data_IF_061495041298
#
_entry.id   IF_061495041298
#
_cell.length_a   1.000
_cell.length_b   1.000
_cell.length_c   1.000
_cell.angle_alpha   90.00
_cell.angle_beta   90.00
_cell.angle_gamma   90.00
#
_symmetry.space_group_name_H-M   'P 1'
#
loop_
_entity.id
_entity.type
_entity.pdbx_description
1 polymer ?
#
# COMPACT_ATOMS: atom_id res chain seq x y z
N UNK A 1 20.66 76.38 52.22
CA UNK A 1 20.22 76.66 50.70
C UNK A 1 20.87 75.29 50.10
N UNK A 2 20.88 74.05 50.15
CA UNK A 2 19.54 73.12 50.61
C UNK A 2 19.60 73.03 48.88
N UNK A 3 19.90 71.55 48.51
CA UNK A 3 18.76 70.00 48.42
C UNK A 3 17.57 70.44 47.98
N UNK A 4 17.50 69.01 47.04
CA UNK A 4 16.42 68.52 47.25
C UNK A 4 15.53 68.76 45.89
N UNK A 5 15.08 68.12 44.85
CA UNK A 5 14.58 66.95 44.97
C UNK A 5 13.88 65.59 43.88
N UNK A 6 13.85 64.35 44.39
CA UNK A 6 13.22 63.60 43.22
C UNK A 6 11.90 63.67 43.03
N UNK A 7 11.29 62.96 42.07
CA UNK A 7 9.86 62.07 41.63
C UNK A 7 10.03 61.84 40.59
N UNK A 8 10.34 60.69 39.91
CA UNK A 8 8.97 59.36 39.78
C UNK A 8 7.83 59.52 39.31
N UNK A 9 8.03 59.27 37.91
CA UNK A 9 6.96 58.48 37.38
C UNK A 9 8.04 57.98 35.96
N UNK A 10 8.45 57.02 35.42
CA UNK A 10 7.06 55.70 34.69
C UNK A 10 7.79 54.61 34.68
N UNK A 11 8.34 53.53 35.86
CA UNK A 11 9.40 52.62 35.52
C UNK A 11 8.18 51.18 35.39
N UNK A 12 7.04 51.02 34.39
CA UNK A 12 5.60 49.89 34.77
C UNK A 12 6.41 49.65 33.26
N UNK A 13 6.70 49.95 32.35
CA UNK A 13 6.41 49.54 30.84
C UNK A 13 7.61 48.54 30.91
N UNK A 14 8.72 48.52 31.67
CA UNK A 14 9.80 47.88 31.24
C UNK A 14 9.77 46.09 31.77
N UNK A 15 8.69 46.11 33.07
CA UNK A 15 8.86 44.96 33.06
C UNK A 15 7.61 44.04 32.73
N UNK A 16 7.06 44.41 31.90
CA UNK A 16 5.64 43.43 31.13
C UNK A 16 6.81 42.99 29.68
N UNK A 17 7.41 43.72 29.54
CA UNK A 17 8.55 43.02 28.51
C UNK A 17 9.47 42.07 28.79
N UNK A 18 9.98 42.07 29.72
CA UNK A 18 10.97 41.14 30.69
C UNK A 18 9.97 39.43 30.73
N UNK A 19 8.84 39.89 31.33
CA UNK A 19 8.01 38.57 31.63
C UNK A 19 7.33 37.73 30.48
N UNK A 20 7.27 38.87 29.23
CA UNK A 20 7.06 38.00 28.05
C UNK A 20 8.15 37.05 27.27
N UNK A 21 9.16 37.53 27.62
CA UNK A 21 10.58 37.16 27.12
C UNK A 21 10.51 35.64 28.27
N UNK A 22 10.15 35.06 28.91
CA UNK A 22 10.41 34.01 29.73
C UNK A 22 9.29 32.57 30.01
N UNK A 23 8.49 32.29 28.64
CA UNK A 23 7.54 31.43 28.32
C UNK A 23 7.75 31.00 27.01
N UNK A 24 9.49 30.71 26.54
CA UNK A 24 10.10 29.89 25.56
C UNK A 24 9.40 28.08 25.87
N UNK A 25 8.26 28.01 25.68
CA UNK A 25 8.02 26.19 24.90
C UNK A 25 7.50 27.04 23.26
N UNK A 26 8.30 26.20 22.40
CA UNK A 26 7.97 26.60 20.72
C UNK A 26 6.62 26.14 20.85
N UNK A 27 5.64 27.12 20.33
CA UNK A 27 3.98 27.13 20.44
C UNK A 27 4.25 26.17 18.83
N UNK A 28 4.57 24.93 18.69
CA UNK A 28 4.84 24.35 17.69
C UNK A 28 3.43 24.02 16.37
N UNK A 29 2.04 24.29 17.37
CA UNK A 29 0.54 24.12 16.78
C UNK A 29 0.65 25.66 15.89
N UNK A 30 0.94 26.97 16.28
CA UNK A 30 0.76 27.97 15.26
C UNK A 30 1.76 28.47 14.60
N UNK A 31 2.83 27.35 14.19
CA UNK A 31 3.88 27.19 13.59
C UNK A 31 3.11 26.59 12.11
N UNK A 32 2.56 25.23 12.66
CA UNK A 32 1.70 23.95 12.16
C UNK A 32 0.37 24.76 11.00
N UNK A 33 -0.02 25.47 11.46
CA UNK A 33 -1.22 26.39 10.77
C UNK A 33 -0.91 27.12 10.38
N UNK A 34 -0.13 28.10 10.20
CA UNK A 34 0.65 28.86 9.39
C UNK A 34 1.69 28.47 8.29
N UNK A 35 2.32 27.51 8.00
CA UNK A 35 2.70 27.05 7.49
C UNK A 35 2.10 26.09 6.33
N UNK A 36 1.32 25.11 6.59
CA UNK A 36 0.45 24.96 6.05
C UNK A 36 -0.80 25.24 4.61
N UNK A 37 -0.75 27.04 5.22
CA UNK A 37 -1.19 28.04 4.71
C UNK A 37 0.42 28.14 3.24
N UNK A 38 1.15 28.01 4.12
CA UNK A 38 2.75 28.22 2.61
C UNK A 38 2.19 27.44 1.66
N UNK A 39 1.81 26.45 1.95
CA UNK A 39 2.13 25.03 0.99
C UNK A 39 1.20 25.49 -0.21
N UNK A 40 0.27 26.65 -0.50
CA UNK A 40 -0.48 26.94 -1.29
C UNK A 40 0.65 27.82 -2.33
N UNK A 41 0.44 27.31 -3.77
CA UNK A 41 1.46 28.31 -4.63
C UNK A 41 0.78 29.48 -4.61
N UNK A 42 1.92 30.26 -5.04
CA UNK A 42 1.57 32.04 -5.18
C UNK A 42 0.84 32.47 -6.34
N UNK A 43 0.33 31.27 -7.41
CA UNK A 43 -0.91 31.48 -7.79
C UNK A 43 -2.33 30.49 -7.88
N UNK A 44 -3.32 30.40 -7.03
CA UNK A 44 -4.04 30.11 -6.66
C UNK A 44 -5.28 29.70 -7.64
N UNK A 45 -5.25 30.34 -8.69
CA UNK A 45 -6.10 30.55 -9.86
C UNK A 45 -6.03 29.76 -11.00
N UNK A 46 -4.73 29.61 -11.69
CA UNK A 46 -4.63 28.51 -12.62
C UNK A 46 -4.36 26.94 -12.28
N UNK A 47 -3.67 26.56 -11.14
CA UNK A 47 -3.94 25.40 -10.52
C UNK A 47 -4.66 24.51 -10.34
N UNK A 48 -5.68 25.63 -9.78
CA UNK A 48 -6.85 25.10 -9.23
C UNK A 48 -8.07 24.85 -10.39
N UNK A 49 -7.62 25.42 -11.51
CA UNK A 49 -8.72 25.05 -12.77
C UNK A 49 -8.23 23.51 -12.96
N UNK A 50 -6.64 23.19 -12.98
CA UNK A 50 -6.39 21.91 -13.64
C UNK A 50 -6.92 20.68 -12.20
N UNK A 51 -6.22 20.93 -11.29
CA UNK A 51 -6.30 19.83 -9.94
C UNK A 51 -8.41 19.79 -9.41
N UNK A 52 -8.92 20.41 -9.53
CA UNK A 52 -10.37 20.35 -9.79
C UNK A 52 -10.92 19.64 -11.19
N UNK A 53 -10.60 19.48 -12.35
CA UNK A 53 -10.80 19.17 -13.39
C UNK A 53 -10.59 17.57 -13.52
N UNK A 54 -10.14 17.10 -12.04
CA UNK A 54 -10.01 15.32 -11.86
C UNK A 54 -11.04 14.62 -11.24
N UNK A 55 -11.24 15.90 -10.29
CA UNK A 55 -11.38 15.50 -8.61
C UNK A 55 -13.35 15.29 -9.38
N UNK A 56 -13.53 15.79 -10.32
CA UNK A 56 -14.87 16.38 -10.60
C UNK A 56 -15.07 15.26 -12.17
N UNK A 57 -14.41 14.21 -12.42
CA UNK A 57 -14.76 13.53 -13.57
C UNK A 57 -15.47 12.59 -13.36
N UNK A 58 -16.80 12.67 -13.69
CA UNK A 58 -17.82 11.47 -13.71
C UNK A 58 -17.67 11.06 -15.25
N UNK A 59 -18.09 9.58 -15.31
CA UNK A 59 -18.30 8.99 -16.52
C UNK A 59 -18.88 9.81 -17.74
N UNK A 60 -19.82 10.19 -17.76
CA UNK A 60 -20.96 10.95 -18.68
C UNK A 60 -20.11 12.68 -18.89
N UNK A 61 -18.85 12.75 -18.64
CA UNK A 61 -19.05 14.10 -18.74
C UNK A 61 -17.79 14.32 -20.28
N UNK A 62 -16.61 13.17 -20.26
CA UNK A 62 -15.87 12.77 -21.22
C UNK A 62 -15.30 11.83 -21.15
N UNK A 63 -15.56 10.83 -21.90
CA UNK A 63 -15.31 9.03 -22.01
C UNK A 63 -13.80 8.58 -22.06
N UNK A 64 -13.11 9.63 -22.97
CA UNK A 64 -11.89 9.14 -23.32
C UNK A 64 -10.71 9.28 -22.59
N UNK A 65 -11.42 10.63 -21.75
CA UNK A 65 -10.19 11.27 -20.77
C UNK A 65 -10.67 10.29 -19.67
N UNK A 66 -11.80 9.50 -19.42
CA UNK A 66 -12.34 8.77 -18.10
C UNK A 66 -11.73 7.10 -18.23
N UNK A 67 -12.05 6.67 -19.34
CA UNK A 67 -11.49 5.50 -19.76
C UNK A 67 -9.73 5.67 -19.50
N UNK A 68 -9.04 6.59 -20.13
CA UNK A 68 -7.86 6.65 -20.11
C UNK A 68 -7.08 6.74 -18.55
N UNK A 69 -7.79 7.41 -17.71
CA UNK A 69 -7.59 7.43 -16.11
C UNK A 69 -8.11 6.22 -15.48
N UNK A 70 -8.83 5.44 -16.09
CA UNK A 70 -9.33 4.07 -15.15
C UNK A 70 -8.09 2.96 -15.93
N UNK A 71 -7.77 2.96 -16.83
CA UNK A 71 -6.52 2.22 -17.63
C UNK A 71 -5.46 2.58 -16.52
N UNK A 72 -5.12 3.94 -16.40
CA UNK A 72 -4.13 4.05 -15.63
C UNK A 72 -3.94 3.91 -14.38
N UNK A 73 -5.06 3.89 -13.36
CA UNK A 73 -5.33 3.37 -12.50
C UNK A 73 -5.25 2.24 -11.96
N UNK A 74 -5.48 1.19 -12.51
CA UNK A 74 -5.40 -0.09 -12.73
C UNK A 74 -3.87 -0.57 -12.97
N UNK A 75 -3.28 -0.01 -13.31
CA UNK A 75 -1.77 -0.10 -13.29
C UNK A 75 -1.19 0.52 -12.32
N UNK A 76 -1.37 1.87 -11.85
CA UNK A 76 -0.85 2.13 -10.99
C UNK A 76 -1.00 2.20 -9.11
N UNK A 77 -2.34 2.08 -9.38
CA UNK A 77 -2.87 1.75 -7.59
C UNK A 77 -2.78 0.36 -7.67
N UNK A 78 -3.47 -0.01 -8.39
CA UNK A 78 -4.52 -1.96 -8.18
C UNK A 78 -3.02 -2.82 -8.20
N UNK A 79 -1.72 -2.46 -8.45
CA UNK A 79 -0.50 -3.33 -8.53
C UNK A 79 -0.58 -4.12 -7.35
N UNK A 80 -0.53 -3.85 -6.34
CA UNK A 80 0.30 -4.20 -4.97
C UNK A 80 -1.03 -5.71 -4.73
N UNK A 81 -2.19 -4.73 -4.80
CA UNK A 81 -3.29 -6.24 -4.17
C UNK A 81 -3.76 -7.04 -5.67
N UNK A 82 -3.25 -6.66 -6.63
CA UNK A 82 -3.26 -7.70 -7.80
C UNK A 82 -2.22 -8.75 -7.95
N UNK A 83 -1.08 -8.50 -7.35
CA UNK A 83 -0.13 -9.48 -6.94
C UNK A 83 -0.17 -9.96 -6.34
N UNK A 84 -1.23 -9.68 -4.73
CA UNK A 84 -1.13 -10.97 -3.77
C UNK A 84 -1.76 -11.98 -4.20
N UNK A 85 -2.71 -12.31 -5.27
CA UNK A 85 -2.83 -13.83 -5.56
C UNK A 85 -1.34 -14.90 -5.27
N UNK A 86 -0.46 -14.19 -5.49
CA UNK A 86 0.60 -15.19 -6.05
C UNK A 86 1.05 -15.91 -4.84
N UNK A 87 0.98 -15.58 -3.54
CA UNK A 87 1.52 -15.36 -2.24
C UNK A 87 0.79 -15.95 -1.13
N UNK A 88 -0.89 -15.50 -1.31
CA UNK A 88 -1.80 -14.78 -0.02
C UNK A 88 -2.09 -16.52 0.69
N UNK A 89 -2.63 -17.55 -0.52
CA UNK A 89 -2.93 -18.60 -0.31
C UNK A 89 -2.24 -19.64 0.46
N UNK A 90 -0.52 -19.46 -0.12
CA UNK A 90 0.30 -20.29 0.67
C UNK A 90 0.93 -19.50 1.84
N UNK A 91 0.63 -18.25 2.36
CA UNK A 91 0.87 -17.86 3.74
C UNK A 91 0.06 -18.80 4.80
N UNK A 92 -1.51 -18.67 3.96
CA UNK A 92 -2.94 -19.36 4.82
C UNK A 92 -2.59 -20.73 5.72
N UNK A 93 -1.78 -21.32 5.08
CA UNK A 93 -1.88 -23.05 5.11
C UNK A 93 -0.66 -23.57 5.33
N UNK A 94 -0.50 -24.36 6.88
CA UNK A 94 1.00 -24.55 6.79
C UNK A 94 0.84 -26.09 6.51
N UNK A 95 -0.15 -26.53 5.88
CA UNK A 95 -0.58 -28.11 6.42
C UNK A 95 -1.30 -28.30 4.92
N UNK A 96 -1.61 -29.58 4.52
CA UNK A 96 -2.82 -30.45 3.85
C UNK A 96 -4.32 -29.40 4.25
N UNK A 97 -5.02 -28.82 3.68
CA UNK A 97 -5.84 -28.27 4.47
C UNK A 97 -7.33 -29.06 3.97
N UNK A 98 -8.21 -29.32 4.60
CA UNK A 98 -9.68 -30.04 4.44
C UNK A 98 -10.21 -29.40 3.14
N UNK A 99 -11.24 -30.08 2.59
CA UNK A 99 -12.11 -29.28 1.85
C UNK A 99 -12.60 -27.74 2.60
N UNK A 100 -13.13 -28.24 3.67
CA UNK A 100 -14.39 -27.93 4.58
C UNK A 100 -13.71 -26.15 4.93
N UNK A 101 -11.54 -26.38 5.46
CA UNK A 101 -11.25 -25.69 5.82
C UNK A 101 -10.39 -24.62 4.42
N UNK A 102 -10.60 -25.17 3.53
CA UNK A 102 -10.44 -24.34 2.07
C UNK A 102 -11.26 -23.69 1.58
N UNK A 103 -12.85 -23.45 1.80
CA UNK A 103 -13.62 -22.54 1.79
C UNK A 103 -13.93 -21.50 2.38
N UNK A 104 -13.95 -22.26 3.83
CA UNK A 104 -13.79 -21.06 4.87
C UNK A 104 -12.46 -19.87 4.57
N UNK A 105 -11.25 -20.43 4.21
CA UNK A 105 -10.63 -19.52 4.28
C UNK A 105 -10.57 -18.73 3.17
N UNK A 106 -10.92 -19.11 2.23
CA UNK A 106 -11.23 -18.54 0.76
C UNK A 106 -12.49 -17.77 1.30
N UNK A 107 -13.47 -17.80 2.08
CA UNK A 107 -14.28 -17.11 2.78
C UNK A 107 -14.13 -15.77 2.98
N UNK A 108 -13.23 -16.24 4.00
CA UNK A 108 -12.57 -15.14 4.30
C UNK A 108 -11.88 -13.88 3.65
N UNK A 109 -11.22 -14.27 3.19
CA UNK A 109 -10.40 -13.66 1.76
C UNK A 109 -11.73 -13.31 0.97
N UNK A 110 -12.38 -13.20 0.81
CA UNK A 110 -13.47 -13.00 -0.04
C UNK A 110 -14.58 -11.45 0.85
N UNK A 111 -14.86 -12.15 2.15
CA UNK A 111 -15.29 -10.84 3.06
C UNK A 111 -14.51 -9.96 3.62
N UNK A 112 -12.99 -10.42 3.35
CA UNK A 112 -12.15 -9.48 3.44
C UNK A 112 -11.61 -8.38 2.40
N UNK A 113 -12.14 -8.62 1.31
CA UNK A 113 -12.17 -8.08 -0.23
C UNK A 113 -13.33 -6.83 -0.40
N UNK A 114 -14.39 -7.57 -0.02
CA UNK A 114 -15.54 -6.78 0.55
C UNK A 114 -15.63 -5.93 1.44
N UNK A 115 -15.44 -6.37 2.58
CA UNK A 115 -15.58 -5.35 3.95
C UNK A 115 -14.80 -3.95 3.98
N UNK A 116 -13.06 -4.70 3.26
CA UNK A 116 -12.21 -3.65 3.92
C UNK A 116 -11.86 -2.89 2.64
N UNK A 117 -11.53 -3.44 1.24
CA UNK A 117 -10.97 -3.30 0.16
C UNK A 117 -12.31 -2.38 -0.50
N UNK A 118 -13.50 -3.07 -0.27
CA UNK A 118 -14.79 -2.49 -1.46
C UNK A 118 -15.31 -1.31 -0.10
N UNK A 119 -15.76 -1.73 0.79
CA UNK A 119 -16.26 -0.77 1.61
C UNK A 119 -16.16 0.12 2.54
N UNK A 120 -15.13 -0.40 2.82
CA UNK A 120 -14.05 1.01 4.01
C UNK A 120 -13.73 1.62 2.72
N UNK A 121 -12.48 1.04 2.31
CA UNK A 121 -11.98 1.94 1.06
C UNK A 121 -12.30 2.59 0.08
N UNK A 122 -12.88 1.88 -0.82
CA UNK A 122 -13.24 2.03 -2.17
C UNK A 122 -14.61 3.53 -1.80
N UNK A 123 -15.35 2.75 -1.01
CA UNK A 123 -16.68 3.27 -0.60
C UNK A 123 -15.92 4.73 0.18
N UNK A 124 -16.01 4.05 1.32
CA UNK A 124 -15.61 5.11 2.46
C UNK A 124 -14.61 6.14 2.38
N UNK A 125 -13.34 5.67 2.67
CA UNK A 125 -12.54 6.80 2.88
C UNK A 125 -11.83 7.19 0.89
N UNK A 126 -12.29 7.07 0.31
CA UNK A 126 -12.51 7.79 -1.03
C UNK A 126 -13.23 9.08 -1.18
N UNK A 127 -14.44 8.96 -0.12
CA UNK A 127 -15.02 10.28 -0.04
C UNK A 127 -14.39 11.09 1.46
N UNK A 128 -13.72 10.68 2.08
CA UNK A 128 -12.70 11.22 2.99
C UNK A 128 -11.53 12.13 2.48
N UNK A 129 -11.89 13.10 1.63
CA UNK A 129 -10.11 13.37 1.25
C UNK A 129 -10.19 15.10 1.47
N UNK A 130 -9.06 15.64 1.41
CA UNK A 130 -9.09 17.00 2.13
C UNK A 130 -8.31 17.55 1.10
N UNK A 131 -9.50 18.39 0.25
CA UNK A 131 -9.21 19.30 -1.03
C UNK A 131 -8.71 18.51 -2.12
N UNK A 132 -9.48 17.12 -2.42
CA UNK A 132 -9.11 16.42 -3.65
C UNK A 132 -7.70 15.08 -3.25
N UNK A 133 -7.11 15.56 -2.32
CA UNK A 133 -5.64 14.75 -1.87
C UNK A 133 -5.97 13.71 -0.89
N UNK A 134 -5.70 13.03 -1.08
CA UNK A 134 -5.86 11.71 0.38
C UNK A 134 -4.44 11.09 0.81
N UNK A 135 -4.81 10.16 1.48
CA UNK A 135 -3.44 9.63 2.32
C UNK A 135 -3.01 10.18 3.45
N UNK A 136 -2.43 9.24 4.54
CA UNK A 136 -2.16 9.36 5.78
C UNK A 136 -1.74 11.05 6.32
N UNK A 137 -0.66 11.47 5.36
CA UNK A 137 -0.92 13.08 5.94
C UNK A 137 -1.82 13.94 5.72
N UNK A 138 -2.58 13.86 4.69
CA UNK A 138 -3.85 14.55 4.46
C UNK A 138 -4.76 14.54 5.21
N UNK A 139 -5.01 13.66 5.58
CA UNK A 139 -6.14 12.81 6.63
C UNK A 139 -5.47 13.65 7.99
N UNK A 140 -4.38 13.40 8.06
CA UNK A 140 -3.28 14.22 9.29
C UNK A 140 -3.65 15.85 9.46
N UNK A 141 -3.87 16.21 8.17
CA UNK A 141 -4.28 17.78 8.06
C UNK A 141 -5.51 17.85 8.38
N UNK A 142 -6.44 17.34 7.49
CA UNK A 142 -7.53 17.39 8.08
C UNK A 142 -8.35 17.17 9.34
N UNK A 143 -7.94 16.15 9.99
CA UNK A 143 -8.30 16.14 11.73
C UNK A 143 -7.70 17.61 12.42
N UNK A 144 -6.40 18.03 12.34
CA UNK A 144 -5.88 18.83 12.73
C UNK A 144 -5.85 20.58 12.70
N UNK A 145 -6.94 20.26 11.55
CA UNK A 145 -7.17 21.99 11.01
C UNK A 145 -7.84 22.44 12.15
N UNK A 146 -7.79 24.05 12.16
CA UNK A 146 -8.56 24.96 13.15
C UNK A 146 -9.60 24.63 13.33
N UNK A 147 -10.49 24.72 12.49
CA UNK A 147 -11.96 24.70 12.48
C UNK A 147 -12.58 23.50 13.07
N UNK A 148 -11.70 22.51 13.39
CA UNK A 148 -12.07 21.15 14.56
C UNK A 148 -11.59 21.42 15.88
N UNK A 149 -12.46 22.20 16.51
CA UNK A 149 -12.19 22.52 18.00
C UNK A 149 -11.61 21.00 18.93
N UNK A 150 -10.35 20.37 18.35
CA UNK A 150 -9.85 19.40 18.99
C UNK A 150 -8.82 20.14 20.18
N UNK A 151 -8.62 19.18 21.08
CA UNK A 151 -7.74 19.51 21.97
C UNK A 151 -6.13 19.37 21.57
N UNK A 152 -5.18 20.38 22.21
CA UNK A 152 -3.88 20.20 21.86
C UNK A 152 -3.66 18.61 22.04
N UNK A 153 -4.02 18.06 23.47
CA UNK A 153 -3.25 16.75 23.26
C UNK A 153 -3.81 15.37 22.15
N UNK A 154 -5.29 15.51 21.69
CA UNK A 154 -5.69 15.07 20.65
C UNK A 154 -4.85 15.28 19.61
N UNK A 155 -4.47 16.81 18.90
CA UNK A 155 -3.89 16.87 17.93
C UNK A 155 -2.60 16.08 18.05
N UNK A 156 -1.65 16.56 19.19
CA UNK A 156 -0.73 15.71 19.12
C UNK A 156 -0.91 13.78 19.18
N UNK A 157 -1.55 13.58 19.47
CA UNK A 157 -1.72 11.81 19.58
C UNK A 157 -2.35 11.42 17.95
N UNK A 158 -2.92 12.37 17.27
CA UNK A 158 -3.00 12.12 15.95
C UNK A 158 -1.83 12.20 15.07
N UNK A 159 -1.25 13.18 15.31
CA UNK A 159 0.51 13.16 14.74
C UNK A 159 1.03 12.23 14.98
N UNK A 160 1.71 12.11 16.14
CA UNK A 160 2.05 10.38 16.64
C UNK A 160 1.30 8.97 15.95
N UNK A 161 0.56 8.89 15.56
CA UNK A 161 -0.43 7.91 15.15
C UNK A 161 -0.33 8.00 13.42
N UNK A 162 -0.13 9.17 13.21
CA UNK A 162 -0.02 9.48 11.52
C UNK A 162 1.82 8.99 11.48
N UNK A 163 2.44 9.51 12.04
CA UNK A 163 3.76 9.02 11.83
C UNK A 163 4.29 7.37 12.07
N UNK A 164 3.62 6.98 13.23
CA UNK A 164 3.54 5.91 13.13
C UNK A 164 2.93 4.76 12.50
N UNK A 165 2.16 5.40 11.53
CA UNK A 165 1.20 4.95 9.79
C UNK A 165 2.32 5.03 9.13
N UNK A 166 2.83 6.27 8.72
CA UNK A 166 3.66 6.81 8.05
C UNK A 166 5.34 5.96 7.85
N UNK A 167 6.02 5.34 9.26
CA UNK A 167 6.71 4.55 9.17
C UNK A 167 6.59 2.79 9.00
N UNK A 168 5.27 2.28 8.99
CA UNK A 168 4.43 1.03 8.89
C UNK A 168 4.76 0.90 7.37
N UNK A 169 4.47 2.26 6.61
CA UNK A 169 4.03 1.73 5.25
C UNK A 169 5.27 2.14 4.61
N UNK A 170 6.28 2.70 5.10
CA UNK A 170 8.02 3.17 4.52
C UNK A 170 8.47 1.16 4.71
N UNK A 171 8.03 0.76 6.07
CA UNK A 171 8.60 -0.96 6.14
C UNK A 171 7.71 -1.81 5.06
N UNK A 172 6.40 -1.57 4.50
CA UNK A 172 5.79 -2.19 3.45
C UNK A 172 6.77 -2.06 2.15
N UNK A 173 7.00 -0.73 2.18
CA UNK A 173 7.88 0.03 0.97
C UNK A 173 9.35 -0.98 0.17
N UNK A 174 9.63 -1.70 1.52
CA UNK A 174 10.54 -3.00 1.09
C UNK A 174 9.99 -4.18 1.18
N UNK A 175 8.81 -4.81 2.10
CA UNK A 175 8.76 -5.53 2.33
C UNK A 175 8.28 -6.30 0.76
N UNK A 176 6.99 -5.53 0.40
CA UNK A 176 6.18 -6.00 -1.13
C UNK A 176 6.99 -6.15 -2.63
N UNK A 177 7.91 -5.42 -2.73
CA UNK A 177 9.07 -5.68 -3.65
C UNK A 177 9.58 -7.02 -3.53
N UNK A 178 10.12 -7.37 -2.41
CA UNK A 178 10.49 -8.71 -1.95
C UNK A 178 9.69 -9.58 -2.23
N UNK A 179 8.80 -9.85 -1.52
CA UNK A 179 7.96 -10.48 -1.20
C UNK A 179 7.34 -11.09 -2.72
N UNK A 180 6.93 -10.09 -3.80
CA UNK A 180 5.90 -10.08 -4.60
C UNK A 180 7.30 -10.48 -5.57
N UNK A 181 8.44 -9.96 -5.55
CA UNK A 181 8.80 -10.43 -7.21
C UNK A 181 9.49 -11.69 -6.49
N UNK A 182 9.57 -12.61 -5.17
CA UNK A 182 10.03 -13.53 -5.03
C UNK A 182 9.16 -14.72 -5.68
N UNK A 183 7.70 -14.27 -5.13
CA UNK A 183 6.58 -15.51 -5.82
C UNK A 183 6.40 -15.66 -7.16
N UNK A 184 6.68 -14.20 -7.66
CA UNK A 184 6.74 -14.44 -9.55
C UNK A 184 7.63 -15.56 -9.98
N UNK A 185 8.85 -15.33 -9.17
CA UNK A 185 10.18 -15.97 -9.55
C UNK A 185 9.55 -17.88 -9.38
N UNK A 186 9.05 -17.79 -8.39
CA UNK A 186 9.19 -19.42 -7.45
C UNK A 186 8.21 -20.19 -8.60
N UNK A 187 7.52 -19.25 -9.54
CA UNK A 187 6.83 -20.39 -10.44
C UNK A 187 7.68 -20.95 -11.51
N UNK A 188 9.10 -20.88 -11.57
CA UNK A 188 10.24 -21.38 -11.75
C UNK A 188 10.36 -22.95 -11.57
N UNK A 189 10.15 -22.94 -10.09
CA UNK A 189 10.40 -24.45 -9.29
C UNK A 189 9.49 -25.44 -9.99
N UNK A 190 8.37 -25.04 -10.52
CA UNK A 190 7.15 -25.90 -11.19
C UNK A 190 7.90 -26.42 -12.09
N UNK A 191 8.43 -25.95 -13.40
CA UNK A 191 8.68 -26.37 -14.45
C UNK A 191 10.39 -27.35 -14.32
N UNK A 192 11.26 -26.60 -13.35
CA UNK A 192 13.09 -26.89 -13.26
C UNK A 192 13.03 -26.51 -11.85
N UNK A 193 12.49 -27.93 -10.84
CA UNK A 193 13.10 -28.02 -9.25
C UNK A 193 14.12 -27.71 -9.29
N UNK A 194 15.53 -28.13 -10.34
CA UNK A 194 16.83 -27.79 -9.37
C UNK A 194 17.50 -26.43 -9.53
N UNK A 195 16.55 -25.44 -10.08
CA UNK A 195 17.08 -23.74 -9.82
C UNK A 195 16.74 -23.60 -9.14
N UNK A 196 16.46 -24.43 -7.77
CA UNK A 196 15.77 -23.49 -6.46
C UNK A 196 17.03 -22.40 -5.83
N UNK A 197 18.03 -23.20 -6.03
CA UNK A 197 18.93 -21.96 -5.60
C UNK A 197 19.47 -21.15 -6.04
N UNK A 198 18.96 -20.61 -7.48
CA UNK A 198 19.30 -19.13 -8.12
C UNK A 198 17.80 -18.78 -8.26
N UNK A 199 16.62 -18.85 -7.60
CA UNK A 199 15.57 -18.57 -7.38
C UNK A 199 16.29 -17.02 -6.38
N UNK A 200 16.81 -17.08 -5.13
CA UNK A 200 17.13 -15.82 -4.54
C UNK A 200 18.05 -14.91 -5.54
N UNK A 201 19.43 -15.54 -5.99
CA UNK A 201 19.91 -14.56 -6.97
C UNK A 201 19.06 -13.72 -7.88
N UNK A 202 18.28 -14.65 -8.52
CA UNK A 202 17.45 -14.10 -9.81
C UNK A 202 16.62 -12.92 -8.99
N UNK A 203 16.84 -12.89 -8.23
CA UNK A 203 15.34 -12.16 -7.20
C UNK A 203 16.26 -10.79 -7.12
N UNK A 204 17.29 -11.27 -6.15
CA UNK A 204 18.11 -9.87 -6.22
C UNK A 204 18.65 -9.26 -7.12
N UNK A 205 18.94 -10.02 -8.28
CA UNK A 205 19.60 -9.03 -9.25
C UNK A 205 17.99 -8.43 -10.03
N UNK A 206 16.74 -8.52 -10.04
CA UNK A 206 15.71 -8.22 -10.57
C UNK A 206 15.26 -6.50 -10.36
N UNK A 207 15.40 -6.99 -8.64
CA UNK A 207 15.37 -5.86 -7.18
C UNK A 207 16.15 -4.62 -7.17
N UNK A 208 17.67 -5.17 -7.71
CA UNK A 208 18.52 -4.17 -8.01
C UNK A 208 18.60 -3.63 -9.40
N UNK A 209 17.97 -4.12 -10.76
CA UNK A 209 17.43 -3.60 -11.79
C UNK A 209 16.49 -2.63 -10.99
N UNK A 210 15.26 -3.02 -10.55
CA UNK A 210 14.70 -1.88 -10.38
C UNK A 210 14.71 -0.61 -9.51
N UNK A 211 15.99 -0.84 -8.73
CA UNK A 211 15.72 0.26 -7.78
C UNK A 211 16.80 1.26 -8.86
N UNK A 212 17.85 0.65 -9.55
CA UNK A 212 18.97 1.60 -10.38
C UNK A 212 18.16 1.70 -11.20
N UNK A 213 16.42 1.50 -11.61
CA UNK A 213 16.03 2.55 -12.88
C UNK A 213 14.99 3.16 -12.66
N UNK A 214 14.56 3.65 -10.97
CA UNK A 214 13.80 4.66 -10.30
C UNK A 214 14.49 6.38 -10.91
N UNK A 215 15.95 5.66 -11.06
CA UNK A 215 16.72 7.51 -11.79
C UNK A 215 15.46 8.07 -12.85
N UNK A 216 15.28 7.27 -13.86
CA UNK A 216 14.19 7.61 -15.10
C UNK A 216 13.07 8.09 -15.03
N UNK A 217 12.38 7.97 -13.59
CA UNK A 217 11.27 8.18 -13.44
C UNK A 217 10.00 7.33 -14.16
N UNK A 218 8.91 7.38 -13.86
CA UNK A 218 7.64 6.68 -14.07
C UNK A 218 7.05 7.58 -14.97
N UNK A 219 7.02 9.16 -15.26
CA UNK A 219 6.75 9.66 -16.53
C UNK A 219 6.34 8.93 -18.16
N UNK A 220 7.58 8.09 -18.49
CA UNK A 220 7.43 7.47 -19.65
C UNK A 220 6.78 6.16 -19.40
N UNK A 221 7.23 5.81 -18.71
CA UNK A 221 7.27 4.14 -18.44
C UNK A 221 5.72 3.63 -18.21
N UNK A 222 5.14 4.96 -17.29
CA UNK A 222 3.64 4.57 -16.78
C UNK A 222 2.55 4.95 -17.46
N UNK A 223 2.91 4.99 -19.13
CA UNK A 223 1.64 4.49 -20.18
C UNK A 223 1.45 2.89 -20.24
N UNK A 224 2.80 2.70 -20.36
CA UNK A 224 2.46 0.86 -20.29
C UNK A 224 2.08 0.45 -18.95
N UNK A 225 2.01 0.97 -18.31
CA UNK A 225 1.36 0.05 -16.69
C UNK A 225 0.05 -0.65 -16.65
N UNK A 226 -0.86 0.82 -17.44
CA UNK A 226 -2.42 0.11 -17.28
C UNK A 226 -2.52 -1.07 -18.65
N UNK A 227 -2.35 -1.16 -19.67
CA UNK A 227 -1.99 -1.99 -20.88
C UNK A 227 -1.58 -3.55 -19.67
N UNK A 228 -0.37 -3.44 -19.28
CA UNK A 228 0.13 -4.70 -19.01
C UNK A 228 -0.11 -5.24 -17.63
N UNK A 229 -0.81 -4.22 -16.81
CA UNK A 229 -1.85 -4.94 -15.62
C UNK A 229 -2.93 -5.09 -15.91
N UNK A 230 -4.12 -4.56 -17.03
CA UNK A 230 -5.26 -5.10 -17.63
C UNK A 230 -4.86 -6.66 -18.34
N UNK A 231 -3.73 -6.99 -18.84
CA UNK A 231 -3.68 -7.95 -19.31
C UNK A 231 -3.02 -9.41 -17.85
N UNK A 232 -2.81 -8.68 -17.02
CA UNK A 232 -2.42 -9.48 -15.74
C UNK A 232 -4.12 -9.85 -15.32
N UNK A 233 -4.76 -9.05 -14.47
CA UNK A 233 -5.85 -8.80 -14.10
C UNK A 233 -6.98 -9.78 -15.29
N UNK A 234 -7.13 -9.70 -16.49
CA UNK A 234 -7.77 -10.62 -17.62
C UNK A 234 -7.27 -12.06 -17.39
N UNK A 235 -5.98 -12.11 -17.39
CA UNK A 235 -5.24 -13.75 -16.94
C UNK A 235 -6.05 -14.45 -15.97
N UNK A 236 -5.57 -13.49 -14.66
CA UNK A 236 -6.04 -14.01 -13.22
C UNK A 236 -7.72 -14.27 -13.54
N UNK A 237 -8.66 -13.45 -14.16
CA UNK A 237 -10.04 -13.97 -13.93
C UNK A 237 -10.46 -15.43 -14.99
N UNK A 238 -9.59 -14.93 -15.97
CA UNK A 238 -9.91 -16.45 -17.27
C UNK A 238 -9.20 -17.29 -16.36
N UNK A 239 -8.34 -18.10 -15.46
CA UNK A 239 -7.92 -18.86 -15.31
C UNK A 239 -8.49 -19.10 -14.27
N UNK A 240 -9.03 -18.38 -12.94
CA UNK A 240 -10.00 -18.30 -11.91
C UNK A 240 -11.33 -18.61 -12.10
N UNK A 241 -11.90 -18.32 -13.30
CA UNK A 241 -13.40 -18.93 -14.03
C UNK A 241 -12.92 -20.47 -13.85
N UNK A 242 -11.84 -20.90 -15.07
CA UNK A 242 -11.82 -21.97 -15.62
C UNK A 242 -11.54 -22.89 -14.23
N UNK A 243 -10.91 -22.32 -13.73
CA UNK A 243 -11.02 -23.77 -12.29
C UNK A 243 -11.95 -24.15 -11.10
N UNK A 244 -12.75 -22.43 -11.37
CA UNK A 244 -13.88 -22.37 -10.32
C UNK A 244 -15.44 -23.82 -11.27
N UNK A 245 -15.25 -23.54 -12.57
CA UNK A 245 -16.36 -23.77 -12.88
C UNK A 245 -15.75 -25.68 -12.80
N UNK A 246 -14.46 -26.22 -12.53
CA UNK A 246 -14.23 -27.27 -11.93
C UNK A 246 -14.69 -27.93 -11.16
N UNK A 247 -14.95 -26.99 -10.24
CA UNK A 247 -15.03 -27.27 -8.59
C UNK A 247 -16.52 -26.90 -7.96
N UNK A 248 -17.53 -26.76 -8.38
CA UNK A 248 -18.55 -25.16 -8.39
C UNK A 248 -18.39 -25.21 -7.01
N UNK A 249 -18.60 -26.45 -6.12
CA UNK A 249 -18.66 -26.46 -4.50
C UNK A 249 -17.93 -24.95 -3.58
N UNK A 250 -16.54 -24.40 -4.29
CA UNK A 250 -15.74 -23.72 -3.82
C UNK A 250 -17.25 -22.20 -3.97
N UNK A 251 -17.87 -22.13 -4.47
CA UNK A 251 -19.19 -20.94 -4.88
C UNK A 251 -19.51 -20.87 -3.07
N UNK A 252 -19.45 -21.99 -2.48
CA UNK A 252 -19.70 -21.91 -0.94
C UNK A 252 -19.33 -21.14 0.14
N UNK A 253 -17.81 -20.56 -0.66
CA UNK A 253 -17.48 -19.17 -0.06
C UNK A 253 -18.43 -18.20 -0.23
N UNK A 254 -19.23 -17.58 -0.59
CA UNK A 254 -19.17 -16.60 -0.58
C UNK A 254 -20.38 -16.28 0.75
N UNK A 255 -21.00 -17.44 1.13
CA UNK A 255 -21.62 -17.89 2.87
C UNK A 255 -20.94 -17.21 3.23
N UNK A 256 -20.40 -15.71 4.37
CA UNK A 256 -19.86 -15.71 5.35
C UNK A 256 -20.07 -16.48 6.52
N UNK A 257 -20.95 -17.15 7.02
CA UNK A 257 -21.16 -18.97 7.73
C UNK A 257 -19.83 -19.22 7.58
N UNK A 258 -19.34 -19.46 6.07
CA UNK A 258 -18.15 -20.73 6.21
C UNK A 258 -16.84 -20.05 7.07
N UNK A 259 -16.65 -18.47 6.82
CA UNK A 259 -15.85 -18.03 7.50
C UNK A 259 -15.70 -17.85 8.57
N UNK A 260 -16.94 -18.12 9.24
CA UNK A 260 -17.44 -17.92 10.64
C UNK A 260 -16.91 -19.21 11.68
N UNK A 261 -17.19 -20.32 10.68
CA UNK A 261 -17.12 -21.74 10.95
C UNK A 261 -15.64 -21.95 10.94
N UNK A 262 -15.27 -21.51 9.96
CA UNK A 262 -13.71 -22.23 10.11
C UNK A 262 -12.81 -21.08 11.19
N UNK A 263 -13.51 -19.92 11.98
CA UNK A 263 -12.76 -19.38 13.12
C UNK A 263 -12.92 -20.16 14.11
N UNK A 264 -14.12 -20.03 14.02
CA UNK A 264 -14.74 -20.96 15.31
C UNK A 264 -13.84 -22.73 15.36
N UNK A 265 -13.79 -22.97 14.43
CA UNK A 265 -13.40 -24.41 14.52
C UNK A 265 -11.45 -24.74 14.67
N UNK A 266 -10.93 -24.04 13.60
CA UNK A 266 -9.18 -23.49 13.97
C UNK A 266 -8.78 -22.68 15.40
N UNK A 267 -9.56 -21.81 16.21
CA UNK A 267 -9.75 -21.09 17.46
C UNK A 267 -8.44 -20.37 16.93
N UNK A 268 -7.40 -20.77 18.23
CA UNK A 268 -6.37 -20.38 17.94
C UNK A 268 -5.31 -19.84 16.44
N UNK A 269 -5.08 -21.13 15.74
CA UNK A 269 -4.84 -21.08 14.61
C UNK A 269 -5.65 -20.26 13.52
N UNK A 270 -6.83 -20.43 13.57
CA UNK A 270 -7.95 -19.57 12.72
C UNK A 270 -6.88 -18.00 13.18
N UNK A 271 -7.10 -17.50 14.17
CA UNK A 271 -6.42 -16.19 14.53
C UNK A 271 -5.26 -15.72 13.72
N UNK A 272 -4.43 -16.49 13.68
CA UNK A 272 -3.12 -16.44 12.89
C UNK A 272 -3.50 -16.61 11.36
N UNK A 273 -4.41 -17.27 10.85
CA UNK A 273 -4.48 -17.29 9.51
C UNK A 273 -5.27 -16.25 9.14
N UNK A 274 -5.85 -15.15 10.12
CA UNK A 274 -6.26 -14.18 9.66
C UNK A 274 -5.13 -12.90 9.08
N UNK A 275 -3.77 -13.05 10.07
CA UNK A 275 -2.76 -12.44 9.73
C UNK A 275 -2.28 -12.74 7.83
N UNK A 276 -2.68 -13.86 7.55
CA UNK A 276 -2.38 -14.74 6.04
C UNK A 276 -3.27 -13.77 5.17
N UNK A 277 -4.82 -13.88 5.32
CA UNK A 277 -5.75 -13.32 4.80
C UNK A 277 -5.89 -11.81 4.70
N UNK A 278 -5.02 -10.98 5.12
CA UNK A 278 -5.09 -9.62 5.67
C UNK A 278 -4.02 -8.82 4.85
N UNK A 279 -3.32 -10.16 3.44
CA UNK A 279 -2.21 -9.73 2.87
C UNK A 279 -3.06 -9.72 1.54
N UNK A 280 -4.17 -9.95 1.69
CA UNK A 280 -5.18 -9.88 0.18
C UNK A 280 -5.56 -8.49 0.12
N UNK A 281 -5.11 -7.60 1.11
CA UNK A 281 -5.94 -6.66 0.83
C UNK A 281 -4.73 -5.01 1.78
N UNK A 282 -3.23 -5.46 0.72
CA UNK A 282 -2.01 -4.62 0.84
C UNK A 282 -2.55 -3.54 -0.56
N UNK A 283 -1.59 -2.93 -0.53
CA UNK A 283 -1.73 -1.57 -1.36
C UNK A 283 -3.07 -0.66 -1.20
N UNK A 284 -3.64 -0.47 -0.08
CA UNK A 284 -5.14 0.05 0.10
C UNK A 284 -4.79 1.75 0.62
N UNK A 285 -3.22 1.96 0.60
CA UNK A 285 -2.24 3.01 1.17
C UNK A 285 -2.65 3.97 -0.33
N UNK A 286 -2.13 3.25 -1.14
CA UNK A 286 -1.59 3.88 -2.76
C UNK A 286 -3.02 4.08 -3.30
N UNK A 287 -4.05 3.01 -2.90
CA UNK A 287 -5.63 3.84 -3.64
C UNK A 287 -6.15 5.16 -2.77
N UNK A 288 -5.76 5.37 -1.55
CA UNK A 288 -5.96 6.73 -0.81
C UNK A 288 -5.33 8.12 -0.84
N UNK A 289 -4.29 7.68 -1.40
CA UNK A 289 -2.65 8.38 -1.40
C UNK A 289 -3.13 9.18 -3.31
N UNK A 290 -3.17 8.52 -4.42
CA UNK A 290 -3.17 8.73 -5.52
C UNK A 290 -4.59 9.40 -5.67
N UNK A 291 -5.61 9.36 -4.68
CA UNK A 291 -6.80 10.18 -5.02
C UNK A 291 -6.54 11.40 -6.00
N UNK A 292 -5.51 11.87 -5.65
CA UNK A 292 -5.56 13.33 -5.97
C UNK A 292 -5.34 13.23 -7.66
N UNK A 293 -4.68 11.95 -7.92
CA UNK A 293 -3.95 12.26 -9.50
C UNK A 293 -5.29 11.32 -10.58
N UNK A 294 -6.01 10.55 -9.72
CA UNK A 294 -7.21 9.69 -10.78
C UNK A 294 -8.54 10.51 -10.32
N UNK A 295 -9.25 10.67 -9.84
CA UNK A 295 -10.28 11.05 -9.13
C UNK A 295 -10.68 9.61 -8.44
N UNK A 296 -11.43 9.93 -7.57
CA UNK A 296 -12.56 8.44 -6.62
C UNK A 296 -13.48 7.64 -8.02
N UNK A 297 -13.85 8.28 -9.05
CA UNK A 297 -14.76 7.27 -10.01
C UNK A 297 -13.90 6.55 -10.93
N UNK A 298 -12.95 7.13 -11.21
CA UNK A 298 -11.91 5.72 -12.13
C UNK A 298 -11.67 4.78 -11.41
N UNK A 299 -10.90 5.17 -9.79
CA UNK A 299 -10.42 4.04 -8.74
C UNK A 299 -11.62 3.08 -8.89
N UNK A 300 -12.64 3.73 -8.12
CA UNK A 300 -13.76 3.00 -8.30
C UNK A 300 -14.22 1.89 -9.08
N UNK A 301 -14.39 2.34 -10.44
CA UNK A 301 -14.47 1.88 -11.31
C UNK A 301 -13.58 0.82 -11.82
N UNK A 302 -12.19 1.09 -12.16
CA UNK A 302 -11.24 -0.19 -11.85
C UNK A 302 -11.40 -0.83 -10.99
N UNK A 303 -11.74 -0.51 -9.47
CA UNK A 303 -11.89 -1.52 -8.56
C UNK A 303 -12.90 -2.64 -9.06
N UNK A 304 -14.40 -2.20 -8.70
CA UNK A 304 -15.37 -2.66 -9.25
C UNK A 304 -15.40 -3.58 -10.33
N UNK A 305 -15.17 -3.32 -11.43
CA UNK A 305 -15.29 -3.97 -13.11
C UNK A 305 -14.35 -4.87 -13.60
N UNK A 306 -12.71 -4.51 -12.39
CA UNK A 306 -11.44 -5.56 -13.48
C UNK A 306 -11.06 -5.64 -12.13
N UNK A 307 -10.59 -5.20 -11.19
CA UNK A 307 -9.40 -5.62 -10.11
C UNK A 307 -10.32 -6.52 -9.12
N UNK A 308 -11.70 -6.16 -8.85
CA UNK A 308 -12.37 -7.20 -7.71
C UNK A 308 -12.50 -8.47 -8.16
N UNK A 309 -13.52 -8.41 -9.93
CA UNK A 309 -13.56 -9.79 -10.14
C UNK A 309 -12.43 -10.63 -10.74
N UNK A 310 -11.51 -9.86 -11.14
CA UNK A 310 -10.30 -10.74 -11.41
C UNK A 310 -9.82 -11.76 -10.15
N UNK A 311 -9.13 -11.37 -8.94
CA UNK A 311 -8.46 -11.16 -7.56
C UNK A 311 -9.54 -12.00 -7.35
N UNK A 312 -11.02 -11.44 -7.05
CA UNK A 312 -12.00 -12.60 -6.84
C UNK A 312 -11.92 -14.06 -7.50
N UNK A 313 -12.26 -14.65 -8.37
CA UNK A 313 -11.95 -15.80 -9.21
C UNK A 313 -11.16 -16.14 -9.08
N UNK A 314 -9.50 -15.52 -9.21
CA UNK A 314 -8.36 -16.06 -9.50
C UNK A 314 -8.60 -17.25 -7.50
N UNK A 315 -8.91 -16.12 -6.48
CA UNK A 315 -8.61 -16.98 -5.42
C UNK A 315 -9.69 -18.10 -5.08
N UNK A 316 -10.85 -17.59 -5.63
CA UNK A 316 -11.97 -19.03 -6.07
C UNK A 316 -11.18 -19.85 -6.67
N UNK A 317 -10.32 -20.01 -7.86
CA UNK A 317 -9.68 -20.76 -8.31
C UNK A 317 -8.52 -21.67 -8.04
N UNK A 318 -7.94 -21.04 -6.95
CA UNK A 318 -6.97 -21.53 -6.20
C UNK A 318 -7.70 -22.17 -5.12
N UNK A 319 -9.07 -21.99 -4.54
CA UNK A 319 -9.57 -22.95 -3.66
C UNK A 319 -10.30 -24.02 -4.22
N UNK A 320 -10.90 -24.06 -5.48
CA UNK A 320 -11.20 -25.12 -6.13
C UNK A 320 -9.70 -26.16 -6.24
N UNK A 321 -8.58 -25.31 -7.08
CA UNK A 321 -7.72 -26.89 -7.21
C UNK A 321 -7.24 -27.27 -6.05
N UNK A 322 -7.05 -26.92 -4.42
CA UNK A 322 -7.15 -27.64 -3.56
C UNK A 322 -7.78 -28.56 -2.57
N UNK A 323 -8.89 -27.93 -3.11
CA UNK A 323 -10.32 -28.79 -3.19
C UNK A 323 -9.68 -30.21 -3.51
N UNK A 324 -9.61 -29.97 -4.68
CA UNK A 324 -9.42 -31.33 -5.68
C UNK A 324 -8.42 -32.53 -5.09
N UNK A 325 -6.96 -31.67 -4.76
CA UNK A 325 -5.27 -31.81 -4.98
C UNK A 325 -4.53 -31.41 -3.89
N UNK A 326 -4.89 -31.69 -2.45
CA UNK A 326 -4.34 -31.09 -1.18
C UNK A 326 -3.12 -30.96 -1.08
N UNK A 327 -1.79 -31.45 -1.43
CA UNK A 327 -0.69 -31.64 -1.96
C UNK A 327 -0.10 -30.66 -2.87
N UNK A 328 -0.93 -29.97 -3.68
CA UNK A 328 -0.23 -28.55 -4.47
C UNK A 328 -0.21 -27.49 -3.49
N UNK A 329 -0.17 -27.76 -2.39
CA UNK A 329 -0.26 -26.38 -1.62
C UNK A 329 1.05 -25.36 -1.65
N UNK A 330 2.25 -26.04 -2.14
CA UNK A 330 3.40 -25.87 -2.22
C UNK A 330 3.74 -24.03 -3.00
N UNK A 331 2.55 -24.49 -4.46
CA UNK A 331 2.04 -23.38 -4.76
C UNK A 331 1.35 -23.33 -5.59
N UNK A 332 -0.22 -22.76 -5.04
CA UNK A 332 -1.75 -23.33 -5.40
C UNK A 332 -1.63 -22.07 -6.82
N UNK A 333 -1.25 -21.35 -6.63
CA UNK A 333 -1.27 -19.92 -8.00
C UNK A 333 -0.63 -21.01 -9.04
N UNK A 334 0.77 -21.04 -9.26
CA UNK A 334 1.19 -21.47 -10.86
C UNK A 334 0.72 -22.63 -10.64
N UNK A 335 0.18 -23.58 -10.02
CA UNK A 335 -0.41 -25.56 -10.31
C UNK A 335 -1.67 -25.06 -10.93
N UNK A 336 -2.55 -23.56 -10.81
CA UNK A 336 -3.36 -23.69 -11.08
C UNK A 336 -3.68 -23.09 -12.78
N UNK A 337 -2.53 -22.52 -13.63
CA UNK A 337 -2.43 -22.27 -14.87
C UNK A 337 -2.24 -23.89 -15.31
N UNK A 338 -2.72 -23.81 -16.73
CA UNK A 338 -2.42 -24.89 -17.93
C UNK A 338 -1.00 -24.90 -18.24
N UNK A 339 -0.24 -25.93 -18.03
CA UNK A 339 1.32 -26.09 -18.77
C UNK A 339 1.58 -25.30 -20.07
N UNK A 340 1.17 -25.02 -20.73
CA UNK A 340 1.02 -24.14 -22.12
C UNK A 340 1.23 -22.84 -21.80
N UNK A 341 0.54 -22.56 -20.84
CA UNK A 341 0.73 -21.17 -20.59
C UNK A 341 1.55 -20.52 -18.64
N UNK A 342 2.31 -21.74 -18.45
CA UNK A 342 2.93 -21.78 -17.56
C UNK A 342 4.34 -20.10 -17.70
N UNK A 343 5.25 -20.39 -18.99
CA UNK A 343 6.01 -19.53 -19.08
C UNK A 343 5.57 -18.26 -19.43
N UNK A 344 4.48 -17.88 -19.90
CA UNK A 344 3.90 -16.86 -20.12
C UNK A 344 3.65 -16.13 -19.15
N UNK A 345 2.85 -16.96 -18.26
CA UNK A 345 2.34 -16.56 -17.16
C UNK A 345 3.51 -16.31 -16.10
N UNK A 346 4.95 -16.71 -15.98
CA UNK A 346 5.97 -16.07 -15.07
C UNK A 346 6.09 -14.99 -15.66
N UNK A 347 6.48 -14.70 -16.86
CA UNK A 347 6.95 -13.51 -17.36
C UNK A 347 5.86 -12.38 -17.47
N UNK A 348 4.76 -12.76 -17.16
CA UNK A 348 3.81 -11.50 -17.01
C UNK A 348 3.62 -10.90 -15.61
N UNK A 349 3.91 -12.16 -14.41
CA UNK A 349 3.78 -11.98 -13.25
C UNK A 349 4.88 -11.57 -12.67
N UNK A 350 6.11 -11.97 -13.44
CA UNK A 350 7.32 -10.76 -12.95
C UNK A 350 7.16 -9.21 -13.40
N UNK A 351 6.51 -9.14 -14.68
CA UNK A 351 6.03 -7.36 -15.18
C UNK A 351 5.21 -6.97 -13.90
N UNK A 352 3.99 -7.76 -13.46
CA UNK A 352 3.53 -7.44 -12.63
C UNK A 352 3.79 -6.91 -11.17
N UNK A 353 4.65 -7.94 -11.01
CA UNK A 353 5.48 -7.35 -9.44
C UNK A 353 6.12 -6.59 -9.68
N UNK A 354 7.16 -6.11 -10.61
CA UNK A 354 8.32 -5.10 -10.96
C UNK A 354 7.06 -3.85 -11.59
N UNK A 355 6.08 -3.86 -11.73
CA UNK A 355 4.61 -2.32 -11.77
C UNK A 355 4.57 -2.54 -10.14
N UNK A 356 3.74 -3.47 -9.84
CA UNK A 356 3.53 -2.88 -8.32
C UNK A 356 4.42 -2.75 -7.50
N UNK A 357 5.63 -3.12 -7.69
CA UNK A 357 6.86 -2.57 -6.44
C UNK A 357 7.15 -1.15 -7.24
N UNK A 358 6.64 -0.51 -8.39
CA UNK A 358 7.22 0.72 -8.34
C UNK A 358 6.54 1.84 -7.78
N UNK A 359 5.54 1.67 -7.83
CA UNK A 359 3.80 2.51 -7.26
C UNK A 359 4.63 2.42 -5.53
N UNK A 360 4.66 0.76 -4.84
CA UNK A 360 5.26 1.41 -3.71
C UNK A 360 6.51 2.28 -3.17
N UNK A 361 6.89 2.36 -4.32
CA UNK A 361 8.53 2.94 -4.06
C UNK A 361 8.48 4.61 -4.60
N UNK A 362 7.67 4.52 -5.30
CA UNK A 362 7.27 6.00 -5.53
C UNK A 362 6.46 6.62 -4.59
N UNK A 363 5.44 5.55 -3.79
CA UNK A 363 4.39 6.35 -2.19
C UNK A 363 5.28 6.60 -1.24
N UNK A 364 6.12 5.85 -1.04
CA UNK A 364 7.17 5.58 -0.13
C UNK A 364 8.09 7.23 -0.10
N UNK A 365 8.49 7.62 -1.50
CA UNK A 365 9.00 8.73 -1.94
C UNK A 365 8.68 10.01 -1.43
N UNK A 366 6.77 9.88 -1.87
CA UNK A 366 5.96 11.06 -1.08
C UNK A 366 5.62 11.01 0.15
N UNK A 367 5.62 9.92 0.83
CA UNK A 367 5.42 10.03 2.13
C UNK A 367 6.52 10.31 3.08
N UNK A 368 7.82 10.77 2.58
CA UNK A 368 9.41 10.97 3.47
C UNK A 368 9.28 12.50 3.06
N UNK A 369 8.61 13.41 1.02
CA UNK A 369 8.66 14.33 0.93
C UNK A 369 7.39 15.05 1.83
N UNK A 370 6.16 14.06 2.25
CA UNK A 370 5.44 14.80 2.71
C UNK A 370 5.81 15.34 4.57
N UNK A 371 6.34 14.46 5.03
CA UNK A 371 7.04 14.22 6.44
C UNK A 371 7.98 15.53 6.15
N UNK A 372 8.87 15.48 5.63
CA UNK A 372 9.96 16.73 5.23
C UNK A 372 9.21 17.88 5.27
N UNK A 373 7.89 18.67 4.82
CA UNK A 373 7.10 19.52 4.74
C UNK A 373 6.49 19.72 6.53
N UNK A 374 6.63 18.69 6.89
CA UNK A 374 5.86 18.91 8.17
C UNK A 374 7.03 19.08 9.19
N UNK A 375 8.14 19.34 8.80
CA UNK A 375 9.60 19.04 10.24
C UNK A 375 9.16 18.19 10.58
N UNK A 376 9.26 16.78 10.21
CA UNK A 376 9.44 15.32 11.03
C UNK A 376 10.51 14.44 10.60
N UNK A 377 11.26 15.12 9.80
CA UNK A 377 12.03 14.44 8.73
C UNK A 377 13.45 15.44 8.64
N UNK A 378 14.83 14.46 8.54
CA UNK A 378 15.50 15.55 7.95
C UNK A 378 15.91 15.44 6.20
N UNK A 379 16.11 17.01 6.34
CA UNK A 379 15.63 17.39 4.74
C UNK A 379 16.53 16.88 4.10
N UNK A 380 15.76 15.75 2.85
CA UNK A 380 16.71 15.03 2.28
C UNK A 380 16.29 16.17 0.70
N UNK A 381 17.66 15.79 -0.56
CA UNK A 381 17.63 16.19 -2.01
C UNK A 381 16.56 15.52 -2.25
N UNK A 382 15.53 16.42 -2.88
CA UNK A 382 14.59 16.12 -3.78
C UNK A 382 14.49 16.04 -5.20
N UNK A 383 14.48 15.28 -5.92
CA UNK A 383 14.37 15.77 -7.64
C UNK A 383 12.98 15.19 -7.88
N UNK A 384 12.70 16.37 -8.96
CA UNK A 384 11.21 15.95 -9.35
C UNK A 384 11.52 15.64 -10.96
N UNK A 385 11.32 14.28 -11.01
CA UNK A 385 10.97 13.45 -12.58
C UNK A 385 10.43 14.14 -13.24
N UNK A 386 9.25 14.88 -13.45
CA UNK A 386 9.02 15.35 -14.61
C UNK A 386 8.48 16.63 -13.88
N UNK A 387 8.35 17.64 -14.66
CA UNK A 387 8.21 18.95 -14.77
C UNK A 387 6.66 19.40 -14.61
N UNK A 388 5.70 18.50 -15.17
CA UNK A 388 3.92 18.46 -15.44
C UNK A 388 3.48 17.50 -14.56
N UNK A 389 4.01 17.12 -13.30
CA UNK A 389 3.06 15.96 -12.49
C UNK A 389 3.88 16.55 -11.16
N UNK A 390 2.76 16.89 -10.51
CA UNK A 390 3.04 17.27 -9.10
C UNK A 390 2.90 15.48 -8.65
N UNK A 391 4.09 15.29 -7.91
CA UNK A 391 4.46 13.50 -7.25
C UNK A 391 4.94 12.71 -7.85
N UNK A 392 5.70 13.34 -8.78
CA UNK A 392 6.79 12.52 -9.29
C UNK A 392 8.36 12.78 -8.69
N UNK A 393 7.83 12.29 -7.63
CA UNK A 393 9.44 12.87 -6.74
C UNK A 393 10.47 11.29 -6.68
N UNK A 394 11.86 11.79 -6.66
CA UNK A 394 12.77 10.83 -6.87
C UNK A 394 13.83 11.23 -5.55
N UNK A 395 13.80 10.42 -4.40
CA UNK A 395 14.83 10.97 -3.43
C UNK A 395 15.99 9.70 -2.96
N UNK A 396 16.60 9.93 -4.10
CA UNK A 396 17.99 8.98 -4.05
C UNK A 396 18.53 8.14 -2.89
N UNK A 397 18.56 8.86 -1.55
CA UNK A 397 18.82 8.21 -0.27
C UNK A 397 18.14 7.21 0.06
N UNK A 398 16.84 7.75 0.20
CA UNK A 398 15.64 6.71 0.15
C UNK A 398 15.62 5.70 -0.37
N UNK A 399 16.17 5.72 -1.74
CA UNK A 399 16.12 4.88 -2.83
C UNK A 399 16.95 3.75 -2.35
N UNK A 400 18.35 4.23 -2.41
CA UNK A 400 19.12 3.13 -1.56
C UNK A 400 19.00 2.78 -0.06
N UNK A 401 18.25 2.85 1.03
CA UNK A 401 17.74 2.69 1.67
C UNK A 401 16.79 1.32 1.50
N UNK A 402 15.71 1.64 0.89
CA UNK A 402 14.86 0.82 0.81
C UNK A 402 15.72 -0.41 -0.26
N UNK A 403 16.25 0.10 -1.21
CA UNK A 403 17.19 -1.15 -1.67
C UNK A 403 18.03 -1.99 -1.15
N UNK A 404 18.82 -1.65 -0.15
CA UNK A 404 19.32 -2.57 0.84
C UNK A 404 18.77 -3.49 1.75
N UNK A 405 17.49 -2.60 2.12
CA UNK A 405 16.45 -3.51 3.19
C UNK A 405 15.55 -4.73 2.64
N UNK A 406 15.31 -4.39 1.06
CA UNK A 406 14.65 -5.26 0.13
C UNK A 406 15.25 -6.40 0.08
N UNK A 407 16.66 -6.51 -0.22
CA UNK A 407 17.92 -7.18 -0.90
C UNK A 407 18.30 -7.90 0.91
N UNK A 408 18.32 -7.07 1.82
CA UNK A 408 18.11 -7.82 3.15
C UNK A 408 16.94 -8.86 3.70
N UNK A 409 16.00 -8.66 3.29
CA UNK A 409 15.12 -9.30 3.34
C UNK A 409 14.69 -10.81 2.63
N UNK A 410 15.27 -10.29 1.39
CA UNK A 410 15.20 -11.12 0.23
C UNK A 410 16.27 -12.30 0.97
N UNK A 411 17.73 -11.84 0.52
CA UNK A 411 18.30 -12.97 1.46
C UNK A 411 18.19 -13.41 3.31
N UNK A 412 17.52 -13.01 3.74
CA UNK A 412 16.86 -13.78 4.68
C UNK A 412 15.92 -14.23 4.79
N UNK A 413 15.06 -14.35 3.86
CA UNK A 413 13.88 -15.38 3.41
C UNK A 413 14.76 -16.62 2.73
N UNK A 414 16.14 -16.05 2.33
CA UNK A 414 16.44 -18.15 1.48
C UNK A 414 17.47 -18.42 3.15
N UNK A 415 17.18 -18.13 4.17
CA UNK A 415 17.93 -18.61 5.10
C UNK A 415 16.62 -19.20 6.05
N UNK A 416 15.29 -18.76 5.60
CA UNK A 416 14.52 -19.41 6.19
C UNK A 416 13.79 -19.59 5.41
N UNK A 417 13.65 -19.94 4.45
CA UNK A 417 13.26 -21.61 3.62
C UNK A 417 13.95 -22.73 3.79
N UNK A 418 14.88 -22.60 4.55
CA UNK A 418 15.44 -24.23 5.36
C UNK A 418 15.13 -24.36 6.58
N UNK A 419 14.52 -22.95 7.24
CA UNK A 419 13.73 -23.41 8.20
C UNK A 419 12.43 -23.58 8.50
N UNK A 420 11.95 -24.27 8.28
CA UNK A 420 10.07 -24.69 8.77
C UNK A 420 9.68 -23.99 9.52
N UNK A 421 8.58 -23.40 9.90
CA UNK A 421 6.98 -23.04 9.77
C UNK A 421 7.36 -21.46 11.00
N UNK A 422 7.90 -20.36 10.34
CA UNK A 422 7.88 -19.32 11.35
C UNK A 422 7.52 -17.58 10.83
N UNK A 423 7.85 -17.46 9.23
CA UNK A 423 7.72 -16.37 9.10
C UNK A 423 7.26 -14.82 8.47
N UNK A 424 5.77 -15.54 7.89
CA UNK A 424 4.66 -15.04 7.50
C UNK A 424 4.25 -14.19 8.67
N UNK A 425 3.61 -14.73 9.78
CA UNK A 425 3.49 -14.42 11.23
C UNK A 425 4.98 -12.99 11.35
N UNK A 426 6.35 -12.96 11.07
CA UNK A 426 6.99 -12.20 11.21
C UNK A 426 7.13 -10.65 10.39
N UNK A 427 6.51 -11.30 9.14
CA UNK A 427 6.40 -9.59 8.74
C UNK A 427 4.83 -8.94 9.38
N UNK A 428 4.22 -9.92 10.28
CA UNK A 428 2.94 -9.42 11.65
C UNK A 428 3.94 -9.15 12.60
N UNK A 429 5.13 -9.70 13.40
CA UNK A 429 5.68 -9.32 13.92
C UNK A 429 6.19 -7.64 14.01
N UNK A 430 6.97 -7.23 12.32
CA UNK A 430 7.30 -6.26 12.42
C UNK A 430 6.51 -4.80 12.81
N UNK A 431 5.01 -5.64 12.89
CA UNK A 431 3.81 -4.63 13.49
C UNK A 431 3.57 -4.49 14.51
N UNK A 432 4.42 -5.56 15.42
CA UNK A 432 3.64 -5.94 16.73
C UNK A 432 5.39 -6.13 17.52
N UNK A 433 5.96 -5.40 17.76
CA UNK A 433 7.27 -5.05 19.28
C UNK A 433 7.20 -5.90 20.10
N UNK A 434 6.68 -7.16 20.39
CA UNK A 434 6.68 -7.94 21.28
C UNK A 434 7.64 -9.16 21.23
N UNK A 435 8.42 -8.75 22.70
CA UNK A 435 9.83 -10.04 22.76
C UNK A 435 8.69 -11.24 22.53
N UNK A 436 9.59 -12.65 22.13
CA UNK A 436 9.14 -13.79 22.21
C UNK A 436 10.02 -14.09 22.90
N UNK A 437 9.28 -14.68 24.05
CA UNK A 437 9.69 -14.79 25.57
C UNK A 437 9.13 -16.63 25.61
N UNK A 438 9.88 -17.68 26.12
CA UNK A 438 9.44 -19.88 25.76
C UNK A 438 9.78 -19.53 24.30
#
# INVERSE_FOLDING_TARGET
MEFDEESHVDNEEDNVDQQRKRSSIPDVTRRTASIITRITPENPVATRNEHLLVTDITPCRNFSLFFGLTLRSIGVIFGDIGTSPLYVVNTIFDYEPDPSQCIGAISLIIWNLIIVVSIKYAILILMADNHGEGGTFALCGLLTDEKIKLSRRVKLTILIVSLVAAAMLLGDGALTPAVSVLSAIEGLLIDVPSIESWIVPIGVVIIVLLFLAQRWGTSRIGIAFGPIMFLWFLSLFIIGIWRTTMRPEILKAFNPWEAFHYLLKEKKRGFYQIGGVFLSATGLEALYADLGHFGRWPVRCAWFFVVFPAVLFNYLGQGALLISDRSLIDNPFYHSIPEWSHWPMIVLATLATIIASQAVITGSFSLISQAIGMECCVPFKIYHTSKTIIGQIYIPMINYILMILTIIIIVGFQKMLWSSQQFYTCAFCTLRGINHGT
#
